data_IF_964091910058
#
_entry.id   IF_964091910058
#
_cell.length_a   1.000
_cell.length_b   1.000
_cell.length_c   1.000
_cell.angle_alpha   90.00
_cell.angle_beta   90.00
_cell.angle_gamma   90.00
#
_symmetry.space_group_name_H-M   'P 1'
#
loop_
_entity.id
_entity.type
_entity.pdbx_description
1 polymer ?
#
# COMPACT_ATOMS: atom_id res chain seq x y z
N UNK A 1 -1.74 -10.90 37.01
CA UNK A 1 -0.75 -12.04 35.82
C UNK A 1 -1.97 -13.20 36.53
N UNK A 2 -3.13 -13.30 35.55
CA UNK A 2 -3.77 -14.62 36.07
C UNK A 2 -2.54 -15.48 35.26
N UNK A 3 -2.36 -16.85 36.10
CA UNK A 3 -1.53 -17.75 35.96
C UNK A 3 -2.32 -18.73 34.88
N UNK A 4 -1.66 -19.32 34.20
CA UNK A 4 -2.51 -20.73 33.16
C UNK A 4 -2.86 -21.59 33.84
N UNK A 5 -2.62 -21.70 35.38
CA UNK A 5 -3.37 -22.85 36.13
C UNK A 5 -4.65 -22.49 36.44
N UNK A 6 -4.95 -20.91 36.61
CA UNK A 6 -6.66 -20.50 36.73
C UNK A 6 -7.62 -20.61 35.63
N UNK A 7 -7.03 -20.91 34.60
CA UNK A 7 -7.87 -21.01 33.13
C UNK A 7 -7.85 -21.84 32.62
N UNK A 8 -7.40 -23.29 32.89
CA UNK A 8 -7.01 -24.30 31.90
C UNK A 8 -6.76 -24.42 30.58
N UNK A 9 -6.24 -23.71 30.10
CA UNK A 9 -6.28 -23.44 28.55
C UNK A 9 -5.25 -24.66 27.94
N UNK A 10 -6.15 -25.67 26.97
CA UNK A 10 -5.30 -26.47 26.41
C UNK A 10 -5.41 -26.49 25.15
N UNK A 11 -5.39 -25.76 24.36
CA UNK A 11 -4.68 -24.48 22.95
C UNK A 11 -5.37 -23.22 23.02
N UNK A 12 -4.12 -22.83 22.05
CA UNK A 12 -4.48 -21.28 21.20
C UNK A 12 -4.28 -21.82 19.54
N UNK A 13 -5.25 -20.51 19.33
CA UNK A 13 -5.66 -20.86 17.60
C UNK A 13 -5.41 -19.16 17.15
N UNK A 14 -4.13 -19.02 15.95
CA UNK A 14 -4.43 -17.89 15.47
C UNK A 14 -4.35 -18.38 13.94
N UNK A 15 -4.03 -17.01 13.44
CA UNK A 15 -3.75 -16.85 12.06
C UNK A 15 -2.00 -16.58 11.58
N UNK A 16 -1.63 -17.51 10.75
CA UNK A 16 -0.11 -17.95 10.40
C UNK A 16 0.26 -16.01 9.77
N UNK A 17 1.50 -15.59 9.98
CA UNK A 17 2.12 -14.76 9.34
C UNK A 17 3.62 -14.92 8.41
N UNK A 18 4.13 -14.15 7.60
CA UNK A 18 5.15 -14.66 6.76
C UNK A 18 6.12 -13.83 6.64
N UNK A 19 6.37 -12.74 7.56
CA UNK A 19 7.64 -11.77 8.04
C UNK A 19 7.94 -12.06 9.60
N UNK A 20 9.44 -11.84 9.18
CA UNK A 20 10.12 -12.25 10.32
C UNK A 20 9.85 -11.51 11.59
N UNK A 21 9.44 -10.18 12.16
CA UNK A 21 8.64 -9.90 13.46
C UNK A 21 7.64 -10.69 13.90
N UNK A 22 6.42 -10.71 13.27
CA UNK A 22 5.65 -11.75 13.40
C UNK A 22 6.02 -13.20 13.73
N UNK A 23 6.90 -14.06 12.69
CA UNK A 23 7.32 -15.37 12.99
C UNK A 23 8.18 -15.45 14.61
N UNK A 24 9.11 -14.27 14.22
CA UNK A 24 9.84 -14.34 15.89
C UNK A 24 8.88 -14.82 17.17
N UNK A 25 7.58 -13.44 16.69
CA UNK A 25 6.62 -13.68 17.80
C UNK A 25 5.99 -15.12 17.63
N UNK A 26 5.92 -15.81 16.64
CA UNK A 26 4.94 -17.07 16.60
C UNK A 26 5.92 -18.31 17.03
N UNK A 27 6.96 -18.23 16.85
CA UNK A 27 8.34 -19.20 17.31
C UNK A 27 8.39 -19.16 19.14
N UNK A 28 8.59 -17.75 19.41
CA UNK A 28 8.78 -17.73 20.74
C UNK A 28 7.29 -17.85 21.52
N UNK A 29 5.92 -17.46 21.12
CA UNK A 29 4.77 -18.32 21.72
C UNK A 29 5.07 -19.69 21.77
N UNK A 30 5.09 -20.09 20.48
CA UNK A 30 4.86 -21.82 20.51
C UNK A 30 5.99 -22.08 21.42
N UNK A 31 7.57 -21.79 21.69
CA UNK A 31 7.84 -22.26 22.63
C UNK A 31 7.72 -22.21 23.95
N UNK A 32 7.65 -20.76 24.50
CA UNK A 32 6.90 -20.56 25.62
C UNK A 32 5.53 -21.71 25.94
N UNK A 33 4.69 -21.80 24.98
CA UNK A 33 3.32 -22.65 25.30
C UNK A 33 3.57 -24.95 25.21
N UNK A 34 5.01 -24.77 24.73
CA UNK A 34 5.00 -26.14 24.63
C UNK A 34 5.77 -26.43 26.14
N UNK A 35 6.37 -25.49 26.76
CA UNK A 35 7.15 -25.66 28.09
C UNK A 35 6.32 -26.20 29.16
N UNK A 36 4.92 -25.74 29.25
CA UNK A 36 3.53 -25.59 29.85
C UNK A 36 2.71 -26.73 29.14
N UNK A 37 2.53 -27.62 28.08
CA UNK A 37 1.67 -28.06 27.51
C UNK A 37 0.55 -27.83 27.16
N UNK A 38 0.19 -26.38 26.64
CA UNK A 38 -0.76 -26.06 25.65
C UNK A 38 -0.07 -26.19 24.08
N UNK A 39 -1.55 -26.75 23.58
CA UNK A 39 -1.21 -27.09 22.05
C UNK A 39 -1.60 -25.68 21.37
N UNK A 40 -0.73 -25.79 20.39
CA UNK A 40 -0.71 -24.47 19.69
C UNK A 40 -1.01 -24.97 18.15
N UNK A 41 -2.36 -24.29 17.47
CA UNK A 41 -2.27 -24.75 16.05
C UNK A 41 -2.87 -23.13 15.31
N UNK A 42 -2.03 -23.00 13.92
CA UNK A 42 -1.73 -21.82 13.34
C UNK A 42 -2.77 -22.00 11.88
N UNK A 43 -3.49 -21.33 11.58
CA UNK A 43 -4.20 -21.07 10.28
C UNK A 43 -3.56 -20.43 9.02
N UNK A 44 -3.78 -20.32 7.79
CA UNK A 44 -3.91 -19.87 6.95
C UNK A 44 -4.96 -19.37 6.09
N UNK A 45 -5.24 -17.67 6.47
CA UNK A 45 -6.18 -16.93 6.72
C UNK A 45 -6.28 -15.73 5.70
N UNK A 46 -4.95 -15.67 5.49
CA UNK A 46 -4.70 -13.47 5.05
C UNK A 46 -4.82 -13.53 3.67
N UNK A 47 -5.20 -14.31 2.26
CA UNK A 47 -5.27 -14.42 1.29
C UNK A 47 -6.67 -14.53 0.57
N UNK A 48 -6.71 -14.49 -0.84
CA UNK A 48 -7.80 -14.78 -1.60
C UNK A 48 -7.90 -16.66 -1.78
N UNK A 49 -6.49 -16.64 -2.29
CA UNK A 49 -6.12 -18.20 -2.53
C UNK A 49 -5.77 -18.77 -1.04
N UNK A 50 -6.07 -20.06 -0.68
CA UNK A 50 -5.62 -20.71 0.33
C UNK A 50 -4.16 -21.58 -0.20
N UNK A 51 -3.47 -21.50 1.16
CA UNK A 51 -2.26 -22.07 0.63
C UNK A 51 -1.96 -23.45 0.15
N UNK A 52 -2.67 -23.90 0.26
CA UNK A 52 -2.81 -26.10 0.07
C UNK A 52 -3.86 -25.61 -1.22
N UNK A 53 -4.20 -24.79 -2.04
CA UNK A 53 -5.14 -24.43 -3.50
C UNK A 53 -4.04 -23.98 -4.60
N UNK A 54 -2.49 -23.55 -4.02
CA UNK A 54 -1.62 -23.08 -4.96
C UNK A 54 -0.97 -24.96 -5.89
N UNK A 55 -0.99 -24.78 -7.44
CA UNK A 55 -0.64 -25.34 -7.83
C UNK A 55 0.71 -25.67 -8.13
N UNK A 56 1.36 -25.47 -7.08
CA UNK A 56 3.00 -25.09 -7.06
C UNK A 56 3.31 -25.21 -5.41
N UNK A 57 4.08 -25.67 -4.94
CA UNK A 57 4.33 -25.61 -3.09
C UNK A 57 5.50 -23.73 -3.45
N UNK A 58 5.06 -23.35 -2.09
CA UNK A 58 5.53 -21.88 -1.43
C UNK A 58 7.25 -21.43 -2.39
N UNK A 59 7.84 -22.55 -2.67
CA UNK A 59 9.36 -22.29 -3.20
C UNK A 59 9.53 -22.29 -4.39
N UNK A 60 8.44 -22.59 -5.26
CA UNK A 60 8.04 -22.89 -6.95
C UNK A 60 7.46 -21.41 -7.42
N UNK A 61 6.99 -20.43 -5.90
CA UNK A 61 5.63 -19.50 -6.87
C UNK A 61 7.00 -18.55 -7.52
N UNK A 62 5.95 -18.56 -8.87
CA UNK A 62 6.58 -18.32 -9.61
C UNK A 62 6.97 -16.07 -9.88
N UNK A 63 8.06 -16.25 -10.15
CA UNK A 63 8.87 -14.72 -9.74
C UNK A 63 8.32 -13.74 -10.45
N UNK A 64 7.13 -13.79 -11.76
CA UNK A 64 6.92 -12.62 -12.22
C UNK A 64 5.18 -13.14 -11.97
N UNK A 65 4.55 -11.64 -11.76
CA UNK A 65 2.93 -11.98 -11.39
C UNK A 65 2.05 -12.25 -12.34
N UNK A 66 2.37 -12.07 -14.24
CA UNK A 66 1.75 -12.48 -14.80
C UNK A 66 1.58 -14.12 -14.86
N UNK A 67 2.69 -14.78 -14.81
CA UNK A 67 3.00 -17.13 -14.63
C UNK A 67 2.44 -16.67 -13.13
N UNK A 68 2.50 -16.74 -12.38
CA UNK A 68 1.70 -16.77 -11.08
C UNK A 68 0.26 -16.66 -11.10
N UNK A 69 -0.70 -15.30 -11.80
CA UNK A 69 -1.58 -15.20 -12.63
C UNK A 69 -1.94 -16.58 -13.10
N UNK A 70 -2.12 -16.60 -14.05
CA UNK A 70 -2.23 -17.44 -15.46
C UNK A 70 -2.34 -18.72 -14.64
N UNK A 71 -1.60 -19.20 -13.74
CA UNK A 71 -1.04 -20.49 -13.12
C UNK A 71 -2.61 -20.98 -12.41
N UNK A 72 -2.55 -20.18 -11.31
CA UNK A 72 -3.55 -19.60 -10.26
C UNK A 72 -4.44 -19.94 -10.91
N UNK A 73 -4.77 -19.00 -11.75
CA UNK A 73 -6.64 -18.87 -12.68
C UNK A 73 -6.93 -20.43 -13.28
N UNK A 74 -6.11 -21.25 -13.56
CA UNK A 74 -6.43 -22.25 -14.34
C UNK A 74 -6.16 -23.07 -13.56
N UNK A 75 -5.80 -23.66 -12.52
CA UNK A 75 -5.61 -24.88 -11.85
C UNK A 75 -5.83 -24.41 -10.10
N UNK A 76 -6.45 -23.45 -9.73
CA UNK A 76 -6.67 -23.10 -8.31
C UNK A 76 -7.94 -22.50 -8.54
N UNK A 77 -8.91 -22.88 -7.13
CA UNK A 77 -10.66 -22.72 -6.77
C UNK A 77 -10.24 -21.46 -5.57
N UNK A 78 -10.63 -20.64 -5.74
CA UNK A 78 -11.56 -19.59 -4.28
C UNK A 78 -12.35 -20.59 -3.48
N UNK A 79 -11.89 -20.67 -2.14
CA UNK A 79 -12.40 -21.42 -1.27
C UNK A 79 -13.99 -20.72 -0.69
N UNK A 80 -14.83 -21.40 -0.53
CA UNK A 80 -15.88 -20.59 0.11
C UNK A 80 -15.39 -19.90 1.57
N UNK A 81 -16.22 -19.02 1.90
CA UNK A 81 -16.26 -18.16 3.36
C UNK A 81 -16.31 -19.12 4.52
N UNK A 82 -16.08 -19.01 5.49
CA UNK A 82 -16.69 -19.69 6.84
C UNK A 82 -17.75 -19.08 6.86
N UNK A 83 -18.89 -19.88 7.67
CA UNK A 83 -19.98 -19.16 8.15
C UNK A 83 -19.69 -18.65 9.46
N UNK A 84 -19.86 -17.39 9.50
CA UNK A 84 -19.61 -16.52 11.07
C UNK A 84 -20.80 -17.08 12.33
N UNK A 85 -19.83 -17.25 13.19
CA UNK A 85 -20.70 -18.03 14.43
C UNK A 85 -22.15 -17.40 14.94
N UNK A 86 -22.90 -17.69 15.47
CA UNK A 86 -24.37 -17.29 15.70
C UNK A 86 -24.17 -16.85 17.48
N UNK A 87 -23.43 -17.89 17.65
CA UNK A 87 -23.16 -17.88 19.40
C UNK A 87 -21.72 -18.20 19.70
N UNK A 88 -21.26 -17.80 20.98
CA UNK A 88 -19.69 -18.13 21.70
C UNK A 88 -19.94 -18.72 22.83
N UNK A 89 -19.56 -19.68 23.37
CA UNK A 89 -19.60 -20.03 25.04
C UNK A 89 -19.13 -19.00 25.89
N UNK A 90 -19.70 -18.83 26.76
CA UNK A 90 -19.74 -17.29 28.11
C UNK A 90 -18.79 -16.93 28.33
N UNK A 91 -17.90 -15.91 28.77
CA UNK A 91 -16.34 -15.75 28.50
C UNK A 91 -16.27 -16.19 30.51
N UNK A 92 -14.93 -16.91 30.52
CA UNK A 92 -14.82 -16.82 32.04
C UNK A 92 -14.54 -15.39 32.92
N UNK A 93 -14.76 -15.85 34.11
CA UNK A 93 -14.78 -14.82 35.03
C UNK A 93 -13.75 -14.34 35.08
N UNK A 94 -12.80 -13.45 34.41
CA UNK A 94 -11.89 -12.72 34.06
C UNK A 94 -11.57 -11.00 34.00
N UNK A 95 -10.61 -10.56 34.24
CA UNK A 95 -10.48 -9.06 34.17
C UNK A 95 -10.93 -9.14 32.26
N UNK A 96 -11.35 -8.23 31.71
CA UNK A 96 -11.46 -8.25 29.88
C UNK A 96 -9.99 -7.20 30.07
N UNK A 97 -9.72 -6.08 30.67
CA UNK A 97 -9.10 -5.55 30.27
C UNK A 97 -9.85 -4.78 29.74
N UNK A 98 -9.12 -2.91 29.62
CA UNK A 98 -9.24 -1.75 28.99
C UNK A 98 -8.92 -2.29 27.46
N UNK A 99 -9.34 -1.30 26.50
CA UNK A 99 -8.80 -1.31 25.08
C UNK A 99 -8.10 0.20 25.27
N UNK A 100 -6.43 -0.08 24.99
CA UNK A 100 -5.91 1.57 25.33
C UNK A 100 -6.03 2.77 24.17
N UNK A 101 -6.04 3.77 24.73
CA UNK A 101 -6.35 4.87 24.42
C UNK A 101 -4.68 5.25 23.07
N UNK A 102 -4.71 6.05 22.39
CA UNK A 102 -3.34 6.47 21.50
C UNK A 102 -1.96 6.80 23.04
N UNK A 103 -3.00 7.32 23.70
CA UNK A 103 -2.08 8.63 24.56
C UNK A 103 -1.61 7.17 25.07
N UNK A 104 -2.27 6.20 25.86
CA UNK A 104 -1.96 5.26 26.36
C UNK A 104 -0.22 4.16 25.92
N UNK A 105 -0.34 4.35 24.28
CA UNK A 105 0.40 4.05 23.15
C UNK A 105 1.76 5.09 23.33
N UNK A 106 2.01 6.46 23.93
CA UNK A 106 2.47 7.13 23.60
C UNK A 106 2.60 7.88 22.11
N UNK A 107 1.30 8.12 21.61
CA UNK A 107 0.90 8.25 20.48
C UNK A 107 -0.49 9.34 20.14
N UNK A 108 -0.45 10.65 19.61
CA UNK A 108 -1.32 11.92 19.73
C UNK A 108 -2.09 11.68 18.79
N UNK A 109 -3.49 11.45 18.85
CA UNK A 109 -4.55 11.50 17.86
C UNK A 109 -4.32 12.51 16.53
N UNK A 110 -4.51 11.82 15.38
CA UNK A 110 -4.11 12.75 14.29
C UNK A 110 -5.13 13.77 14.05
N UNK A 111 -4.74 15.05 13.83
CA UNK A 111 -5.81 16.30 13.67
C UNK A 111 -6.51 15.53 12.17
N UNK A 112 -7.99 15.73 12.37
CA UNK A 112 -8.46 15.30 11.50
C UNK A 112 -9.06 16.36 9.54
N UNK A 113 -8.25 15.89 8.63
CA UNK A 113 -8.47 16.64 7.43
C UNK A 113 -9.66 16.04 6.80
N UNK A 114 -10.70 17.48 6.26
CA UNK A 114 -11.85 17.11 5.51
C UNK A 114 -11.63 16.81 3.72
N UNK A 115 -10.37 17.07 3.88
CA UNK A 115 -10.21 16.74 2.22
C UNK A 115 -9.52 15.55 2.15
N UNK A 116 -9.63 14.42 3.15
CA UNK A 116 -9.37 13.12 3.46
C UNK A 116 -10.49 12.14 2.53
N UNK A 117 -9.90 11.41 1.73
CA UNK A 117 -10.81 10.38 0.58
C UNK A 117 -12.17 9.41 1.32
N UNK A 118 -11.89 9.89 2.95
CA UNK A 118 -13.09 8.94 3.43
C UNK A 118 -12.69 9.23 5.12
N UNK A 119 -13.26 9.51 5.79
CA UNK A 119 -13.76 9.09 7.48
C UNK A 119 -13.33 7.73 7.51
N UNK A 120 -12.06 7.39 7.63
CA UNK A 120 -11.89 6.20 7.94
C UNK A 120 -12.31 5.45 9.42
N UNK A 121 -12.76 4.95 9.47
CA UNK A 121 -13.10 3.89 10.87
C UNK A 121 -13.05 2.73 11.11
N UNK A 122 -12.19 1.90 11.88
CA UNK A 122 -12.14 1.01 12.26
C UNK A 122 -12.95 -0.21 12.56
N UNK A 123 -12.49 -1.37 12.46
CA UNK A 123 -13.49 -2.31 12.10
C UNK A 123 -14.41 -2.63 11.32
N UNK A 124 -14.55 -4.57 11.44
CA UNK A 124 -15.81 -5.36 10.12
C UNK A 124 -16.79 -4.67 10.54
N UNK A 125 -17.52 -4.00 11.19
CA UNK A 125 -18.85 -3.22 10.47
C UNK A 125 -18.73 -2.32 9.46
N UNK A 126 -17.37 -1.15 9.59
CA UNK A 126 -17.25 -0.11 9.24
C UNK A 126 -16.82 -0.89 7.92
N UNK A 127 -16.01 -1.83 7.65
CA UNK A 127 -15.53 -2.42 6.50
C UNK A 127 -16.99 -3.21 5.44
N UNK A 128 -17.58 -3.70 6.41
CA UNK A 128 -18.75 -4.04 5.64
C UNK A 128 -19.61 -3.01 5.15
N UNK A 129 -20.04 -2.02 6.02
CA UNK A 129 -20.19 -1.06 4.95
C UNK A 129 -19.87 -0.50 4.16
N UNK A 130 -18.72 -0.40 4.35
CA UNK A 130 -17.71 0.16 2.93
C UNK A 130 -17.81 -0.59 1.61
N UNK A 131 -17.77 -1.59 2.01
CA UNK A 131 -18.14 -2.75 0.86
C UNK A 131 -19.67 -2.44 0.08
N UNK A 132 -20.96 -2.24 0.85
CA UNK A 132 -21.84 -2.05 0.98
C UNK A 132 -22.17 -0.81 -0.11
N UNK A 133 -21.77 0.25 0.46
CA UNK A 133 -21.97 1.28 0.13
C UNK A 133 -21.31 1.44 -1.64
N UNK A 134 -19.72 1.00 -1.63
CA UNK A 134 -19.37 1.06 -2.87
C UNK A 134 -19.91 -0.18 -4.06
N UNK A 135 -20.39 -1.74 -3.80
CA UNK A 135 -20.72 -2.33 -4.60
C UNK A 135 -22.33 -1.93 -4.92
N UNK A 136 -23.12 -1.85 -3.55
CA UNK A 136 -24.11 -2.08 -3.86
C UNK A 136 -25.27 -0.87 -3.93
N UNK A 137 -24.74 -0.07 -2.77
CA UNK A 137 -25.25 1.41 -2.98
C UNK A 137 -24.82 2.26 -4.18
N UNK A 138 -23.63 2.45 -4.22
CA UNK A 138 -23.57 3.40 -5.21
C UNK A 138 -23.41 2.67 -7.04
N UNK A 139 -23.00 1.50 -6.59
CA UNK A 139 -22.83 0.44 -8.33
C UNK A 139 -21.53 1.34 -8.84
N UNK A 140 -20.10 1.09 -7.95
CA UNK A 140 -19.06 1.87 -8.70
C UNK A 140 -18.18 0.77 -9.13
N UNK A 141 -18.62 -1.12 -9.11
CA UNK A 141 -17.84 -1.92 -8.77
C UNK A 141 -17.64 -1.81 -11.00
N UNK A 142 -19.34 -2.33 -11.09
CA UNK A 142 -18.72 -2.09 -12.52
C UNK A 142 -18.07 -0.79 -13.83
N UNK A 143 -17.15 0.29 -12.80
CA UNK A 143 -16.42 1.16 -13.37
C UNK A 143 -15.37 1.11 -13.27
N UNK A 144 -14.68 0.34 -11.89
CA UNK A 144 -13.41 0.01 -11.27
C UNK A 144 -12.45 0.49 -12.24
N UNK A 145 -12.22 -0.35 -13.40
CA UNK A 145 -11.11 0.11 -13.66
C UNK A 145 -10.99 0.94 -14.68
N UNK A 146 -12.10 1.38 -14.76
CA UNK A 146 -11.73 3.25 -15.50
C UNK A 146 -11.60 4.20 -14.68
N UNK A 147 -12.11 3.93 -13.24
CA UNK A 147 -12.15 5.21 -12.08
C UNK A 147 -10.50 4.95 -11.40
N UNK A 148 -10.06 3.51 -11.14
CA UNK A 148 -8.59 3.30 -10.11
C UNK A 148 -8.14 3.93 -10.12
N UNK A 149 -7.64 4.49 -11.02
CA UNK A 149 -6.11 5.49 -11.17
C UNK A 149 -6.78 7.10 -11.00
N UNK A 150 -7.68 7.40 -10.55
CA UNK A 150 -8.27 9.11 -10.07
C UNK A 150 -7.81 9.11 -8.50
N UNK A 151 -7.73 10.26 -8.21
CA UNK A 151 -6.78 10.86 -7.37
C UNK A 151 -7.90 11.71 -5.95
N UNK A 152 -9.13 11.94 -6.73
CA UNK A 152 -10.23 13.12 -5.52
C UNK A 152 -11.09 12.38 -5.83
N UNK A 153 -11.91 12.31 -4.72
CA UNK A 153 -13.32 11.76 -3.75
C UNK A 153 -13.26 10.03 -3.36
N UNK A 154 -13.99 9.23 -2.60
CA UNK A 154 -13.98 8.22 -2.04
C UNK A 154 -14.18 6.96 -3.09
N UNK A 155 -14.69 7.33 -3.98
CA UNK A 155 -15.28 6.26 -4.73
C UNK A 155 -14.55 6.01 -6.36
N UNK A 156 -13.46 6.66 -6.40
CA UNK A 156 -12.69 6.17 -7.61
C UNK A 156 -12.34 5.16 -7.46
N UNK A 157 -11.73 4.40 -6.28
CA UNK A 157 -11.35 2.84 -5.67
C UNK A 157 -11.86 2.63 -4.62
N UNK A 158 -12.08 1.52 -4.33
CA UNK A 158 -12.87 0.49 -3.01
C UNK A 158 -12.86 1.09 -1.72
N UNK A 159 -11.32 1.96 -1.73
CA UNK A 159 -10.43 2.11 -0.50
C UNK A 159 -10.90 0.92 0.84
N UNK A 160 -10.83 -0.52 0.29
CA UNK A 160 -10.67 -1.55 1.50
C UNK A 160 -9.41 -2.06 1.66
N UNK A 161 -8.21 -1.20 1.41
CA UNK A 161 -7.33 -1.73 2.52
C UNK A 161 -7.12 -1.36 3.46
N UNK A 162 -7.39 -0.47 4.30
CA UNK A 162 -7.60 -0.44 5.45
C UNK A 162 -7.75 -1.60 6.34
N UNK A 163 -9.19 -2.00 5.91
CA UNK A 163 -9.83 -2.78 6.73
C UNK A 163 -9.20 -4.62 6.02
N UNK A 164 -8.54 -4.49 4.87
CA UNK A 164 -8.22 -5.98 4.16
C UNK A 164 -6.56 -5.88 5.10
N UNK A 165 -5.31 -4.90 5.39
CA UNK A 165 -4.58 -4.86 6.37
C UNK A 165 -4.62 -5.57 7.38
N UNK A 166 -5.83 -5.00 8.17
CA UNK A 166 -6.31 -5.21 10.01
C UNK A 166 -6.94 -7.10 9.82
N UNK A 167 -7.09 -7.50 8.41
CA UNK A 167 -8.26 -8.59 8.41
C UNK A 167 -9.23 -8.38 8.92
N UNK A 168 -9.77 -7.15 9.35
CA UNK A 168 -11.77 -6.37 9.34
C UNK A 168 -12.31 -7.06 7.88
N UNK A 169 -11.79 -6.88 7.04
CA UNK A 169 -12.27 -7.53 5.14
C UNK A 169 -11.34 -8.72 4.82
N UNK A 170 -12.16 -9.94 4.63
CA UNK A 170 -11.29 -11.41 4.14
C UNK A 170 -11.66 -11.02 2.42
N UNK A 171 -9.94 -11.04 1.63
CA UNK A 171 -10.45 -10.83 0.72
C UNK A 171 -11.29 -12.14 -0.49
N UNK A 172 -11.66 -13.31 0.80
CA UNK A 172 -12.48 -14.67 0.06
C UNK A 172 -13.98 -13.57 0.28
N UNK A 173 -14.14 -13.02 1.40
CA UNK A 173 -15.61 -12.02 1.11
C UNK A 173 -15.68 -11.37 0.04
N UNK A 174 -14.95 -10.58 -0.02
CA UNK A 174 -14.70 -9.78 -1.10
C UNK A 174 -15.27 -10.49 -2.17
N UNK A 175 -14.39 -11.26 -2.77
CA UNK A 175 -14.23 -12.27 -4.17
C UNK A 175 -16.06 -12.72 -4.21
N UNK A 176 -16.61 -13.19 -3.37
CA UNK A 176 -18.07 -13.74 -3.26
C UNK A 176 -18.76 -12.52 -2.86
N UNK A 177 -18.52 -11.34 -2.88
CA UNK A 177 -19.78 -10.04 -3.11
C UNK A 177 -19.37 -9.83 -4.52
N UNK A 178 -18.02 -10.21 -5.03
CA UNK A 178 -17.79 -9.89 -6.91
C UNK A 178 -18.86 -10.44 -7.72
N UNK A 179 -18.63 -12.07 -7.28
CA UNK A 179 -19.29 -12.96 -7.34
C UNK A 179 -20.96 -12.91 -7.87
N UNK A 180 -21.31 -12.15 -6.62
CA UNK A 180 -22.94 -12.19 -6.31
C UNK A 180 -23.29 -10.52 -7.46
N UNK A 181 -22.35 -9.37 -7.24
CA UNK A 181 -22.48 -8.70 -7.84
C UNK A 181 -22.67 -8.78 -9.30
N UNK A 182 -21.74 -10.19 -9.86
CA UNK A 182 -21.66 -10.19 -11.40
C UNK A 182 -22.79 -10.91 -11.82
N UNK A 183 -23.34 -11.87 -10.89
CA UNK A 183 -24.59 -12.19 -10.90
C UNK A 183 -25.78 -11.60 -10.88
N UNK A 184 -26.32 -11.04 -10.15
CA UNK A 184 -27.48 -9.94 -10.16
C UNK A 184 -27.36 -8.66 -10.81
N UNK A 185 -25.94 -7.98 -11.28
CA UNK A 185 -25.60 -6.70 -12.32
C UNK A 185 -25.37 -6.98 -13.27
N UNK A 186 -23.98 -7.08 -13.31
CA UNK A 186 -23.29 -7.00 -14.56
C UNK A 186 -21.97 -7.47 -13.88
N UNK A 187 -21.21 -8.53 -15.29
CA UNK A 187 -19.73 -8.65 -15.68
C UNK A 187 -19.00 -8.21 -16.63
N UNK A 188 -17.94 -7.38 -16.34
CA UNK A 188 -17.02 -6.61 -16.67
C UNK A 188 -15.54 -7.06 -16.65
N UNK A 189 -14.95 -6.47 -17.65
CA UNK A 189 -13.62 -5.95 -16.90
C UNK A 189 -13.01 -5.08 -15.85
N UNK A 190 -13.92 -4.82 -15.64
CA UNK A 190 -14.27 -3.75 -14.13
C UNK A 190 -14.02 -4.95 -12.92
N UNK A 191 -14.76 -5.49 -12.48
CA UNK A 191 -15.46 -6.00 -11.54
C UNK A 191 -14.27 -7.22 -11.56
N UNK A 192 -13.62 -7.92 -12.45
CA UNK A 192 -12.22 -8.55 -12.76
C UNK A 192 -11.16 -7.80 -12.33
N UNK A 193 -10.88 -6.49 -12.61
CA UNK A 193 -9.89 -5.61 -12.31
C UNK A 193 -9.77 -5.78 -10.51
N UNK A 194 -10.67 -6.08 -9.62
CA UNK A 194 -10.70 -5.23 -8.35
C UNK A 194 -10.41 -6.86 -7.73
N UNK A 195 -10.91 -8.23 -8.64
CA UNK A 195 -10.47 -9.33 -8.38
C UNK A 195 -8.75 -9.25 -8.61
N UNK A 196 -8.58 -8.86 -9.73
CA UNK A 196 -6.66 -9.30 -10.27
C UNK A 196 -6.03 -8.47 -9.43
N UNK A 197 -6.56 -7.02 -8.92
CA UNK A 197 -5.58 -6.07 -7.57
C UNK A 197 -5.36 -6.78 -6.29
N UNK A 198 -6.30 -7.86 -5.93
CA UNK A 198 -6.86 -8.60 -4.95
C UNK A 198 -5.71 -9.80 -5.04
N UNK A 199 -5.22 -10.14 -6.15
CA UNK A 199 -4.37 -11.22 -6.62
C UNK A 199 -2.94 -10.59 -6.57
N UNK A 200 -2.79 -9.41 -6.91
CA UNK A 200 -1.15 -8.34 -6.10
C UNK A 200 -1.03 -8.95 -4.93
N UNK A 201 -2.09 -8.42 -4.28
CA UNK A 201 -1.95 -8.68 -2.62
C UNK A 201 -1.29 -10.23 -2.36
N UNK A 202 -2.02 -10.85 -2.76
CA UNK A 202 -1.84 -12.26 -2.56
C UNK A 202 0.10 -12.49 -3.17
N UNK A 203 -0.13 -12.07 -4.28
CA UNK A 203 1.24 -12.61 -4.91
C UNK A 203 2.24 -11.57 -3.99
N UNK A 204 2.21 -10.79 -3.21
CA UNK A 204 3.38 -9.84 -2.64
C UNK A 204 3.69 -10.85 -1.30
N UNK A 205 2.45 -11.40 -0.66
CA UNK A 205 2.45 -11.97 0.50
C UNK A 205 2.96 -13.54 0.41
N UNK A 206 3.01 -13.74 -1.09
CA UNK A 206 3.78 -15.07 -1.13
C UNK A 206 4.79 -14.99 -1.39
N UNK A 207 5.16 -13.82 -2.61
CA UNK A 207 6.94 -13.58 -2.66
C UNK A 207 7.44 -13.47 -1.16
N UNK A 208 6.93 -12.92 0.03
CA UNK A 208 7.49 -12.48 1.44
C UNK A 208 7.91 -14.20 2.02
N UNK A 209 6.71 -14.68 1.79
CA UNK A 209 6.73 -15.86 2.92
C UNK A 209 7.71 -16.79 1.95
N UNK A 210 8.20 -16.96 0.33
CA UNK A 210 8.93 -17.41 -0.14
C UNK A 210 10.62 -16.97 -0.38
N UNK A 211 10.61 -15.22 -0.01
CA UNK A 211 12.11 -15.08 -0.05
C UNK A 211 12.33 -14.84 1.66
N UNK A 212 11.74 -14.49 2.20
CA UNK A 212 11.46 -14.15 3.20
C UNK A 212 12.34 -12.77 3.58
N UNK A 213 13.41 -12.90 4.73
CA UNK A 213 13.54 -11.25 4.63
C UNK A 213 14.48 -10.43 3.42
N UNK A 214 14.95 -11.31 2.55
CA UNK A 214 15.51 -10.50 1.50
C UNK A 214 14.65 -9.42 0.90
N UNK A 215 13.08 -9.58 1.23
CA UNK A 215 12.27 -8.07 0.72
C UNK A 215 12.73 -7.02 1.43
N UNK A 216 13.35 -6.69 2.97
CA UNK A 216 13.50 -6.10 3.83
C UNK A 216 15.28 -5.10 3.14
N UNK A 217 16.27 -6.35 2.68
CA UNK A 217 17.48 -5.92 2.28
C UNK A 217 17.70 -4.84 1.32
N UNK A 218 18.52 -4.06 1.51
CA UNK A 218 18.76 -2.67 0.52
C UNK A 218 18.88 -3.41 -0.72
N UNK A 219 19.50 -4.42 -0.76
CA UNK A 219 19.99 -4.57 -2.03
C UNK A 219 18.15 -5.61 -3.06
N UNK A 220 17.30 -5.63 -2.14
CA UNK A 220 16.09 -6.56 -2.55
C UNK A 220 15.61 -7.84 -2.65
N UNK A 221 14.97 -8.01 -3.46
CA UNK A 221 14.69 -9.32 -3.51
C UNK A 221 15.80 -10.32 -4.33
N UNK A 222 15.89 -9.44 -5.94
CA UNK A 222 16.90 -9.54 -6.94
C UNK A 222 18.07 -9.46 -5.71
N UNK A 223 18.68 -9.16 -4.70
CA UNK A 223 20.22 -8.88 -4.35
C UNK A 223 21.12 -8.25 -5.20
N UNK A 224 20.57 -6.91 -5.92
CA UNK A 224 21.17 -5.79 -6.66
C UNK A 224 22.04 -4.80 -5.94
N UNK A 225 22.90 -4.47 -5.64
CA UNK A 225 23.96 -3.55 -4.68
C UNK A 225 24.17 -2.36 -5.55
N UNK A 226 22.96 -1.32 -5.58
CA UNK A 226 22.95 -0.30 -6.03
C UNK A 226 23.59 0.85 -4.91
N UNK A 227 24.20 1.52 -4.97
CA UNK A 227 24.38 2.85 -4.43
C UNK A 227 23.58 3.69 -4.44
N UNK A 228 22.40 3.42 -3.84
CA UNK A 228 21.83 4.70 -2.98
C UNK A 228 21.63 5.75 -2.24
N UNK A 229 21.87 7.12 -2.61
CA UNK A 229 21.90 8.12 -1.86
C UNK A 229 21.07 8.31 -0.33
N UNK A 230 21.32 8.72 0.98
CA UNK A 230 21.19 8.95 2.25
C UNK A 230 20.83 10.12 2.42
N UNK A 231 20.81 11.12 1.06
CA UNK A 231 20.34 12.18 1.08
C UNK A 231 18.91 12.68 1.83
N UNK A 232 19.14 13.15 3.48
CA UNK A 232 18.38 13.77 4.32
C UNK A 232 17.78 14.72 4.15
N UNK A 233 18.22 15.89 3.62
CA UNK A 233 17.95 17.23 3.11
C UNK A 233 16.96 16.96 1.92
N UNK A 234 16.96 16.22 1.16
CA UNK A 234 16.51 15.79 -0.07
C UNK A 234 14.69 14.69 0.22
N UNK A 235 15.42 14.36 1.42
CA UNK A 235 14.36 13.48 1.56
C UNK A 235 13.63 14.48 2.44
N UNK A 236 13.50 15.24 3.70
CA UNK A 236 13.05 15.70 4.30
C UNK A 236 11.51 16.66 4.00
N UNK A 237 12.41 17.49 2.08
CA UNK A 237 11.96 18.16 1.01
C UNK A 237 10.60 17.04 0.45
N UNK A 238 10.93 15.75 0.27
CA UNK A 238 9.74 14.94 -0.57
C UNK A 238 9.07 14.38 1.03
N UNK A 239 9.38 14.52 1.89
CA UNK A 239 8.35 13.83 3.50
C UNK A 239 7.75 15.24 3.48
N UNK A 240 7.52 16.23 3.20
CA UNK A 240 7.08 17.63 3.67
C UNK A 240 6.26 18.02 2.33
N UNK A 241 6.42 17.32 1.06
CA UNK A 241 5.89 17.69 -0.14
C UNK A 241 5.83 19.20 -0.66
N UNK A 242 7.62 19.19 -0.52
CA UNK A 242 8.23 20.51 -0.94
C UNK A 242 9.74 20.31 -2.20
N UNK A 243 9.27 19.07 -2.73
CA UNK A 243 9.61 19.06 -4.12
C UNK A 243 9.84 19.99 -5.29
N UNK A 244 9.07 20.73 -5.33
CA UNK A 244 8.77 21.74 -6.62
C UNK A 244 7.83 20.70 -7.57
N UNK A 245 7.67 19.82 -7.49
CA UNK A 245 7.06 18.87 -8.48
C UNK A 245 5.60 19.00 -7.76
N UNK A 246 4.62 19.57 -7.97
CA UNK A 246 3.16 19.92 -8.21
C UNK A 246 2.25 18.29 -7.84
N UNK A 247 2.33 17.45 -8.53
CA UNK A 247 1.94 16.12 -8.36
C UNK A 247 2.20 15.41 -6.66
N UNK A 248 3.70 15.32 -6.61
CA UNK A 248 4.62 14.79 -6.12
C UNK A 248 4.06 15.26 -4.55
N UNK A 249 4.12 16.48 -4.50
CA UNK A 249 3.65 17.51 -3.40
C UNK A 249 2.51 17.34 -3.03
N UNK A 250 1.47 17.18 -3.69
CA UNK A 250 -0.17 16.90 -3.47
C UNK A 250 -0.09 15.64 -2.92
N UNK A 251 0.44 14.60 -3.42
CA UNK A 251 0.21 13.24 -2.69
C UNK A 251 1.16 13.02 -1.64
N UNK A 252 2.45 13.52 -1.43
CA UNK A 252 3.20 13.52 0.08
C UNK A 252 2.21 14.21 1.23
N UNK A 253 2.25 15.46 1.29
CA UNK A 253 0.95 16.14 1.60
C UNK A 253 -0.28 15.50 1.85
N UNK A 254 -1.09 14.66 0.96
CA UNK A 254 -2.20 14.02 0.82
C UNK A 254 -1.83 12.37 2.58
N UNK A 255 -1.00 12.15 2.17
CA UNK A 255 -0.08 11.03 2.90
C UNK A 255 -0.16 11.71 4.21
N UNK A 256 0.79 13.07 4.48
CA UNK A 256 0.67 13.41 6.29
C UNK A 256 -0.56 13.56 6.39
N UNK A 257 -1.53 14.46 5.59
CA UNK A 257 -2.76 15.07 6.80
C UNK A 257 -3.98 13.47 6.83
N UNK A 258 -3.29 12.31 6.00
CA UNK A 258 -4.72 11.31 5.78
C UNK A 258 -4.33 10.08 6.25
N UNK A 259 -3.14 10.00 6.22
CA UNK A 259 -2.74 8.62 6.49
C UNK A 259 -3.38 7.97 4.72
N UNK A 260 -3.66 8.43 3.92
CA UNK A 260 -3.80 7.51 2.84
C UNK A 260 -3.33 8.47 1.70
N UNK A 261 -2.96 7.60 0.57
CA UNK A 261 -2.55 8.26 -1.14
C UNK A 261 -3.25 6.99 -1.69
N UNK A 262 -3.55 7.76 -3.04
CA UNK A 262 -4.05 6.52 -4.27
C UNK A 262 -2.61 6.35 -4.52
N UNK A 263 -3.20 4.99 -5.03
CA UNK A 263 -2.22 4.00 -5.89
C UNK A 263 -1.14 4.62 -7.04
N UNK A 264 -2.11 5.77 -7.51
CA UNK A 264 -1.40 6.06 -9.03
C UNK A 264 -0.22 7.16 -8.02
N UNK A 265 -0.96 7.98 -6.49
CA UNK A 265 -0.03 8.92 -6.09
C UNK A 265 1.57 8.30 -5.41
N UNK A 266 1.31 6.84 -4.77
CA UNK A 266 2.14 6.11 -4.85
C UNK A 266 3.30 5.31 -5.48
N UNK A 267 3.00 5.24 -6.79
CA UNK A 267 3.69 4.84 -7.91
C UNK A 267 4.60 5.85 -8.08
N UNK A 268 3.93 7.18 -7.97
CA UNK A 268 4.76 8.30 -9.04
C UNK A 268 5.43 9.45 -7.53
N UNK A 269 5.27 8.97 -6.71
CA UNK A 269 6.07 9.40 -5.41
C UNK A 269 7.64 8.65 -5.07
N UNK A 270 7.25 7.18 -5.42
CA UNK A 270 8.34 5.84 -5.09
C UNK A 270 8.90 6.21 -6.09
N UNK A 271 8.69 6.01 -7.45
CA UNK A 271 9.52 6.32 -8.62
C UNK A 271 10.08 7.76 -8.04
N UNK A 272 9.66 8.98 -8.00
CA UNK A 272 10.31 10.43 -8.19
C UNK A 272 11.52 9.98 -6.42
N UNK A 273 11.37 9.67 -5.85
CA UNK A 273 12.24 9.01 -4.52
C UNK A 273 13.66 8.07 -4.97
N UNK A 274 13.30 7.05 -5.76
CA UNK A 274 14.21 6.18 -6.44
C UNK A 274 14.91 6.51 -7.79
N UNK A 275 14.44 7.24 -8.28
CA UNK A 275 14.51 7.27 -9.94
C UNK A 275 14.93 9.01 -10.25
N UNK A 276 14.39 10.20 -9.55
CA UNK A 276 14.68 10.86 -9.94
C UNK A 276 15.73 11.55 -8.70
N UNK A 277 15.42 11.29 -7.47
CA UNK A 277 16.60 11.26 -5.90
C UNK A 277 17.54 10.34 -6.00
N UNK A 278 17.45 9.46 -6.40
CA UNK A 278 18.13 7.77 -6.27
C UNK A 278 18.12 7.82 -4.28
N UNK A 279 17.34 8.37 -4.03
CA UNK A 279 17.61 7.85 -2.31
C UNK A 279 17.21 6.30 -2.42
N UNK A 280 18.25 5.98 -1.25
CA UNK A 280 17.49 4.65 -0.65
C UNK A 280 16.14 3.87 -0.38
N UNK A 281 15.60 3.61 -1.69
CA UNK A 281 13.88 2.90 -1.23
C UNK A 281 13.66 2.93 0.35
N UNK A 282 14.58 2.30 0.99
CA UNK A 282 13.55 1.65 2.47
C UNK A 282 13.15 2.91 3.68
N UNK A 283 13.98 3.94 3.27
CA UNK A 283 13.77 5.15 3.75
C UNK A 283 11.98 5.39 3.09
N UNK A 284 11.86 5.21 1.71
CA UNK A 284 10.15 5.42 1.95
C UNK A 284 9.51 4.16 1.88
N UNK A 285 9.63 3.16 2.42
CA UNK A 285 9.44 1.72 2.67
C UNK A 285 8.95 2.04 4.17
N UNK A 286 9.67 2.68 5.27
CA UNK A 286 9.60 3.04 6.71
C UNK A 286 8.59 3.74 6.77
N UNK A 287 9.07 5.22 5.95
CA UNK A 287 7.83 6.17 6.10
C UNK A 287 6.37 5.97 5.65
N UNK A 288 6.48 5.27 4.48
CA UNK A 288 4.95 4.47 4.41
C UNK A 288 4.27 3.60 5.54
N UNK A 289 5.56 3.32 6.34
CA UNK A 289 5.10 2.00 7.14
C UNK A 289 4.75 2.73 8.22
N UNK A 290 5.38 3.98 8.91
CA UNK A 290 4.72 4.75 9.36
C UNK A 290 3.57 5.81 9.62
N UNK A 291 2.96 5.72 8.33
CA UNK A 291 2.07 6.92 7.81
C UNK A 291 0.87 6.25 7.74
N UNK A 292 0.87 5.06 6.36
CA UNK A 292 -0.23 4.31 5.96
C UNK A 292 -1.21 3.68 6.97
N UNK A 293 -2.22 4.41 6.98
CA UNK A 293 -3.53 3.81 7.56
C UNK A 293 -4.21 2.40 7.35
N UNK A 294 -3.63 2.01 6.13
CA UNK A 294 -3.70 0.63 4.90
C UNK A 294 -2.11 -0.54 5.28
N UNK A 295 -1.22 0.44 5.76
CA UNK A 295 0.36 -0.46 6.02
C UNK A 295 -0.29 -2.22 5.91
N UNK A 296 0.29 -2.67 4.91
CA UNK A 296 0.65 -4.28 5.18
C UNK A 296 1.83 -4.69 4.60
N UNK A 297 2.65 -4.88 5.43
CA UNK A 297 3.95 -5.47 5.02
C UNK A 297 4.46 -5.72 4.00
N UNK A 298 3.50 -6.73 3.95
CA UNK A 298 3.80 -7.47 2.60
C UNK A 298 3.44 -7.05 1.06
N UNK A 299 2.73 -5.95 1.12
CA UNK A 299 2.54 -5.11 -0.26
C UNK A 299 3.16 -3.77 -0.25
N UNK A 300 3.66 -3.00 0.93
CA UNK A 300 4.38 -1.71 1.09
C UNK A 300 5.63 -2.29 0.83
N UNK A 301 6.63 -3.28 1.30
CA UNK A 301 7.52 -3.65 0.78
C UNK A 301 7.77 -4.25 -0.42
N UNK A 302 7.12 -4.73 -0.86
CA UNK A 302 7.27 -5.61 -2.06
C UNK A 302 7.18 -4.92 -3.11
N UNK A 303 6.05 -3.67 -3.12
CA UNK A 303 5.96 -2.17 -4.10
C UNK A 303 6.95 -1.49 -4.09
N UNK A 304 7.70 -1.36 -3.22
CA UNK A 304 8.98 -0.75 -2.98
C UNK A 304 9.97 -1.28 -3.55
N UNK A 305 10.11 -2.37 -3.45
CA UNK A 305 10.95 -3.30 -3.99
C UNK A 305 10.77 -3.56 -5.50
N UNK A 306 9.58 -3.55 -6.35
CA UNK A 306 8.87 -3.34 -7.49
C UNK A 306 9.42 -2.13 -8.35
N UNK A 307 9.29 -1.21 -7.65
CA UNK A 307 9.22 0.28 -7.67
C UNK A 307 10.70 0.76 -7.78
N UNK A 308 11.72 0.50 -7.09
CA UNK A 308 13.17 0.66 -6.87
C UNK A 308 14.11 -0.22 -8.05
N UNK A 309 13.12 -1.44 -8.95
CA UNK A 309 13.79 -2.17 -10.02
C UNK A 309 14.83 -3.24 -9.00
N UNK A 310 14.34 -3.63 -7.52
CA UNK A 310 15.55 -4.60 -6.91
C UNK A 310 14.22 -5.75 -6.73
N UNK A 311 12.74 -6.01 -7.18
CA UNK A 311 12.15 -6.88 -7.19
C UNK A 311 12.02 -8.16 -8.15
N UNK A 312 11.32 -9.24 -8.08
CA UNK A 312 11.39 -10.30 -9.00
C UNK A 312 11.08 -10.08 -10.46
N UNK A 313 10.03 -8.81 -10.67
CA UNK A 313 10.01 -8.72 -12.52
C UNK A 313 10.60 -7.33 -12.71
N UNK A 314 11.80 -6.91 -12.24
CA UNK A 314 12.13 -6.00 -12.10
C UNK A 314 12.89 -5.53 -13.87
N UNK A 315 11.64 -5.07 -14.55
CA UNK A 315 11.97 -4.70 -16.10
C UNK A 315 12.74 -3.75 -16.55
N UNK A 316 13.70 -4.06 -16.17
CA UNK A 316 15.09 -3.08 -15.86
C UNK A 316 14.71 -1.24 -15.79
N UNK A 317 15.61 -0.38 -15.72
CA UNK A 317 14.69 1.00 -15.22
C UNK A 317 13.69 1.62 -15.76
N UNK A 318 12.94 1.31 -14.92
CA UNK A 318 11.46 1.66 -15.22
C UNK A 318 11.33 3.25 -14.47
N UNK A 319 10.92 4.11 -14.89
CA UNK A 319 10.52 5.16 -14.08
C UNK A 319 9.06 5.79 -14.69
N UNK A 320 8.49 6.13 -14.24
CA UNK A 320 7.45 7.17 -13.75
C UNK A 320 7.71 8.78 -14.26
N UNK A 321 6.96 9.26 -15.77
CA UNK A 321 7.92 10.62 -16.22
C UNK A 321 6.20 11.23 -15.50
N UNK A 322 7.01 12.33 -14.52
CA UNK A 322 6.14 12.82 -13.62
C UNK A 322 5.31 14.50 -14.75
N UNK A 323 5.88 14.81 -15.08
CA UNK A 323 4.79 15.81 -16.11
C UNK A 323 3.92 14.99 -17.14
N UNK A 324 3.94 13.64 -17.31
CA UNK A 324 3.22 12.85 -18.06
C UNK A 324 2.41 12.53 -17.28
N UNK A 325 2.61 12.06 -16.55
CA UNK A 325 1.22 11.08 -15.60
C UNK A 325 0.23 12.29 -14.46
N UNK A 326 1.17 13.94 -14.77
CA UNK A 326 0.56 15.05 -14.02
C UNK A 326 -0.60 15.15 -15.12
N UNK A 327 -0.23 15.23 -16.38
CA UNK A 327 -1.22 15.30 -17.62
C UNK A 327 -2.08 13.95 -17.83
N UNK A 328 -2.09 12.82 -17.34
CA UNK A 328 -2.49 12.29 -17.64
C UNK A 328 -3.84 11.73 -16.73
N UNK A 329 -3.40 12.28 -15.74
CA UNK A 329 -4.43 11.95 -14.60
C UNK A 329 -4.57 12.96 -13.56
N UNK A 330 -4.25 14.03 -13.91
CA UNK A 330 -4.65 15.57 -13.35
C UNK A 330 -4.52 16.48 -14.35
N UNK A 331 -5.48 16.60 -15.37
CA UNK A 331 -5.15 17.06 -16.55
C UNK A 331 -5.46 18.87 -16.06
N UNK A 332 -6.83 19.05 -15.47
CA UNK A 332 -7.24 19.88 -15.07
C UNK A 332 -6.71 20.94 -13.45
N UNK A 333 -5.55 20.00 -13.08
CA UNK A 333 -4.80 20.03 -11.58
C UNK A 333 -6.01 20.56 -10.90
N UNK A 334 -6.89 19.69 -10.78
CA UNK A 334 -8.04 19.28 -9.19
C UNK A 334 -7.06 18.94 -8.03
N UNK A 335 -6.32 17.93 -8.65
CA UNK A 335 -5.77 17.55 -7.36
C UNK A 335 -4.54 18.03 -6.68
N UNK A 336 -4.01 17.93 -7.59
CA UNK A 336 -3.04 19.42 -7.19
C UNK A 336 -3.45 20.57 -6.27
N UNK A 337 -4.19 21.88 -6.98
CA UNK A 337 -5.10 22.70 -6.36
C UNK A 337 -5.66 22.27 -5.25
N UNK A 338 -5.93 20.94 -4.81
CA UNK A 338 -6.83 20.71 -3.54
C UNK A 338 -5.64 20.18 -2.40
N UNK A 339 -4.74 19.95 -2.07
CA UNK A 339 -3.87 19.41 -1.75
C UNK A 339 -2.42 20.92 -1.27
N UNK A 340 -3.03 21.75 -2.68
CA UNK A 340 -1.64 22.55 -2.32
C UNK A 340 -2.34 24.17 -2.74
N UNK A 341 -3.20 24.70 -1.95
CA UNK A 341 -3.72 25.92 -1.88
C UNK A 341 -2.75 27.32 -2.36
N UNK A 342 -1.72 27.41 -2.36
CA UNK A 342 -1.05 28.26 -2.83
C UNK A 342 -1.16 28.14 -4.58
N UNK A 343 -1.38 27.05 -4.81
CA UNK A 343 -1.37 26.83 -6.89
C UNK A 343 -2.72 27.07 -7.30
N UNK A 344 -3.38 27.34 -6.58
CA UNK A 344 -4.93 27.59 -6.89
C UNK A 344 -5.19 28.49 -7.48
N UNK A 345 -4.84 29.55 -7.92
CA UNK A 345 -5.02 30.51 -9.36
C UNK A 345 -4.20 30.44 -10.01
N UNK A 346 -3.73 29.19 -10.41
CA UNK A 346 -2.73 28.74 -11.41
C UNK A 346 -3.38 28.16 -12.68
N UNK A 347 -3.55 28.30 -13.79
CA UNK A 347 -4.15 27.86 -14.81
C UNK A 347 -3.90 26.40 -14.75
N UNK A 348 -4.75 25.66 -15.25
CA UNK A 348 -4.68 24.29 -15.38
C UNK A 348 -3.53 23.46 -16.41
N UNK A 349 -3.31 24.46 -17.34
CA UNK A 349 -1.88 24.23 -18.26
C UNK A 349 -0.76 24.83 -17.55
N UNK A 350 -0.41 25.24 -16.97
CA UNK A 350 0.78 25.80 -16.19
C UNK A 350 0.87 25.02 -15.05
N UNK A 351 -0.04 24.71 -13.83
CA UNK A 351 0.11 24.39 -12.53
C UNK A 351 0.71 23.07 -12.23
N UNK A 352 1.18 22.09 -13.39
CA UNK A 352 1.93 20.73 -13.01
C UNK A 352 3.36 21.59 -13.23
N UNK A 353 3.53 22.83 -13.65
CA UNK A 353 5.09 23.46 -13.74
C UNK A 353 5.07 24.67 -13.63
N UNK A 354 5.09 24.79 -12.15
CA UNK A 354 4.85 26.78 -11.75
C UNK A 354 6.03 27.29 -11.76
N UNK A 355 7.37 26.67 -11.97
CA UNK A 355 8.59 27.10 -12.36
C UNK A 355 8.63 27.80 -13.87
N UNK A 356 8.27 27.29 -14.76
CA UNK A 356 7.51 27.79 -15.96
C UNK A 356 7.35 29.37 -15.90
N UNK A 357 6.20 29.97 -14.90
CA UNK A 357 5.52 31.20 -14.85
C UNK A 357 7.15 32.36 -15.12
N UNK A 358 6.55 33.31 -15.80
CA UNK A 358 7.10 34.67 -16.27
C UNK A 358 6.53 35.31 -14.92
N UNK A 359 7.66 36.49 -14.36
CA UNK A 359 7.09 37.61 -13.56
C UNK A 359 5.81 37.85 -13.21
N UNK A 360 5.19 38.46 -14.72
CA UNK A 360 3.89 38.92 -14.91
C UNK A 360 3.02 37.69 -14.49
N UNK A 361 3.51 36.52 -15.06
CA UNK A 361 2.32 35.41 -14.65
C UNK A 361 1.87 35.08 -12.91
N UNK A 362 3.60 34.97 -12.12
CA UNK A 362 3.75 35.05 -11.06
C UNK A 362 2.60 36.48 -10.32
N UNK A 363 2.85 37.46 -11.02
CA UNK A 363 2.24 38.77 -10.18
C UNK A 363 1.06 38.68 -10.31
N UNK A 364 0.69 38.43 -11.50
CA UNK A 364 -1.26 37.96 -12.10
C UNK A 364 -1.57 37.08 -10.97
N UNK A 365 -1.51 35.82 -10.52
CA UNK A 365 -1.56 34.61 -10.03
C UNK A 365 -1.36 34.96 -8.28
N UNK A 366 -0.74 36.02 -8.75
CA UNK A 366 -0.66 36.35 -6.94
C UNK A 366 0.83 34.90 -6.32
N UNK A 367 1.57 34.02 -7.02
CA UNK A 367 2.50 32.88 -7.05
C UNK A 367 3.62 33.85 -6.55
N UNK A 368 4.36 33.78 -6.22
CA UNK A 368 5.93 33.37 -6.21
C UNK A 368 7.14 32.01 -5.95
N UNK A 369 7.64 31.76 -7.41
CA UNK A 369 8.26 30.56 -7.19
C UNK A 369 9.61 30.64 -6.40
N UNK A 370 9.70 29.69 -5.32
CA UNK A 370 10.93 29.99 -4.29
C UNK A 370 10.73 30.78 -3.04
N UNK A 371 9.28 31.11 -2.90
CA UNK A 371 8.75 31.86 -2.26
C UNK A 371 7.36 31.01 -1.37
N UNK A 372 6.52 31.58 -1.71
CA UNK A 372 5.10 30.77 -2.01
C UNK A 372 5.23 29.33 -2.17
N UNK A 373 5.58 29.19 -3.34
CA UNK A 373 5.80 27.33 -3.57
C UNK A 373 7.46 27.04 -3.96
N UNK A 374 8.72 25.78 -3.84
CA UNK A 374 9.71 25.85 -3.96
C UNK A 374 10.29 25.72 -5.70
N UNK A 375 11.20 26.05 -6.30
CA UNK A 375 11.90 25.77 -6.74
C UNK A 375 11.81 24.40 -7.17
N UNK A 376 12.22 23.43 -8.55
CA UNK A 376 12.24 22.09 -8.07
C UNK A 376 13.57 21.38 -7.95
N UNK A 377 13.62 20.96 -7.20
CA UNK A 377 14.76 20.23 -6.19
C UNK A 377 15.92 19.10 -6.74
N UNK A 378 15.32 18.78 -8.06
CA UNK A 378 16.15 18.26 -9.01
C UNK A 378 15.53 18.43 -10.99
N UNK A 379 16.28 18.86 -12.00
CA UNK A 379 16.17 18.25 -13.34
C UNK A 379 15.69 16.94 -13.54
N UNK A 380 14.42 16.89 -14.10
CA UNK A 380 13.83 15.60 -13.92
C UNK A 380 14.64 14.96 -15.02
N UNK A 381 14.77 15.42 -15.88
CA UNK A 381 15.41 14.65 -16.86
C UNK A 381 16.77 14.03 -17.09
N UNK A 382 18.09 15.00 -16.34
CA UNK A 382 18.79 14.98 -16.08
C UNK A 382 19.32 13.98 -14.95
N UNK A 383 18.38 14.17 -14.11
CA UNK A 383 18.20 13.25 -12.67
C UNK A 383 17.92 12.17 -13.21
N UNK A 384 16.73 11.55 -13.72
CA UNK A 384 16.50 9.88 -14.60
C UNK A 384 18.02 9.19 -15.24
N UNK A 385 18.65 10.00 -16.20
CA UNK A 385 19.89 9.60 -16.73
C UNK A 385 20.95 9.64 -15.72
N UNK A 386 21.33 10.09 -14.77
CA UNK A 386 22.09 10.14 -14.04
C UNK A 386 21.81 8.91 -12.99
N UNK A 387 20.60 8.63 -12.34
CA UNK A 387 20.67 7.55 -11.79
C UNK A 387 20.50 6.00 -12.63
N UNK A 388 19.77 6.35 -13.62
CA UNK A 388 20.10 5.03 -14.77
C UNK A 388 21.40 4.61 -15.26
N UNK A 389 22.24 5.32 -15.28
CA UNK A 389 23.58 4.95 -15.37
C UNK A 389 23.84 3.99 -14.07
N UNK A 390 23.46 4.79 -12.82
CA UNK A 390 23.92 4.07 -11.92
C UNK A 390 23.03 2.96 -11.20
N UNK A 391 22.24 2.49 -11.54
CA UNK A 391 21.62 1.14 -12.18
C UNK A 391 22.03 0.40 -12.73
N UNK A 392 22.46 0.93 -13.77
CA UNK A 392 23.23 -0.31 -15.51
C UNK A 392 24.26 -0.63 -14.71
N UNK A 393 25.25 0.44 -13.81
CA UNK A 393 26.32 0.17 -13.51
C UNK A 393 26.59 -0.83 -12.15
N UNK A 394 25.45 -1.14 -11.83
CA UNK A 394 25.23 -1.77 -10.54
C UNK A 394 24.88 -2.90 -10.63
N UNK A 395 23.82 -3.27 -11.72
CA UNK A 395 23.50 -4.62 -12.78
C UNK A 395 24.81 -4.98 -13.38
N UNK A 396 25.49 -4.71 -13.99
CA UNK A 396 26.89 -5.02 -14.80
C UNK A 396 28.04 -5.74 -13.77
N UNK A 397 27.87 -5.03 -12.58
CA UNK A 397 28.69 -5.45 -11.59
C UNK A 397 28.47 -7.16 -11.03
N UNK A 398 26.73 -7.20 -11.26
CA UNK A 398 26.40 -8.47 -10.22
C UNK A 398 26.54 -10.04 -11.52
N UNK A 399 26.64 -9.19 -12.56
CA UNK A 399 26.89 -9.97 -13.96
C UNK A 399 28.23 -10.78 -13.81
#
# INVERSE_FOLDING_TARGET
MISRKELGISAVYYHREVTSEELAVESALKKALAKIGVKVKSFWGSTLFHINELPFGIRHIPEVFTQFRKQLEKSSTVYSTFPTPKTLPPLPKVDVGELPQLADLGLEPPVPDQRAVLKFKGGEPAGLARLDHYFWQKDCLKRYKQTRNGMLGADYSSKFSPWLALGCLSPRYIYQQVQEYETQRFKNDSTYWLVFELLWRDYFRFICAKHGNRVFRQSGLQGVSIPWKEDWKRFDLLTEGMTGFPLVDANMRELTATGFMSNRGRQNVASFLTKNLGINWQMGAEWFESLLIDYDVCSNWGNWNYTAGVGNDARGFRYFNIQKQSKDYDPQGKYVKHWLPELTSVPARKVHQPWTLSSDEQKRYGIRIGVHYPQPVVDLWKSVQENEKVYNGALSRRS
#
